data_IF_216998784242
#
_entry.id   IF_216998784242
#
_cell.length_a   1.000
_cell.length_b   1.000
_cell.length_c   1.000
_cell.angle_alpha   90.00
_cell.angle_beta   90.00
_cell.angle_gamma   90.00
#
_symmetry.space_group_name_H-M   'P 1'
#
loop_
_entity.id
_entity.type
_entity.pdbx_description
1 polymer ?
#
# COMPACT_ATOMS: atom_id res chain seq x y z
N UNK A 1 -8.11 -15.39 -5.87
CA UNK A 1 -7.88 -14.18 -6.63
C UNK A 1 -7.78 -12.56 -5.96
N UNK A 2 -6.53 -11.79 -6.36
CA UNK A 2 -5.81 -10.60 -5.17
C UNK A 2 -7.18 -9.88 -5.59
N UNK A 3 -7.16 -9.00 -4.49
CA UNK A 3 -7.86 -7.83 -4.36
C UNK A 3 -7.96 -6.47 -5.11
N UNK A 4 -8.36 -6.65 -6.28
CA UNK A 4 -8.32 -5.22 -6.83
C UNK A 4 -8.96 -5.22 -8.06
N UNK A 5 -9.23 -3.85 -8.80
CA UNK A 5 -10.16 -3.40 -9.52
C UNK A 5 -10.11 -3.85 -11.03
N UNK A 6 -8.59 -4.59 -11.20
CA UNK A 6 -8.20 -4.62 -12.62
C UNK A 6 -6.64 -4.76 -12.62
N UNK A 7 -6.39 -5.27 -13.47
CA UNK A 7 -4.42 -5.14 -13.71
C UNK A 7 -4.41 -4.63 -15.90
N UNK A 8 -3.02 -4.86 -15.58
CA UNK A 8 -2.59 -4.85 -16.67
C UNK A 8 -1.59 -5.83 -16.67
N UNK A 9 -1.47 -6.42 -17.99
CA UNK A 9 -0.46 -7.70 -18.50
C UNK A 9 0.32 -7.23 -19.25
N UNK A 10 2.20 -7.49 -18.42
CA UNK A 10 3.36 -7.31 -19.10
C UNK A 10 4.12 -8.56 -19.54
N UNK A 11 4.55 -8.15 -20.35
CA UNK A 11 5.13 -9.67 -21.25
C UNK A 11 6.83 -9.69 -21.21
N UNK A 12 7.50 -10.75 -21.80
CA UNK A 12 9.34 -10.45 -21.95
C UNK A 12 9.72 -9.92 -20.90
N UNK A 13 9.42 -10.99 -19.67
CA UNK A 13 9.56 -11.40 -18.50
C UNK A 13 10.33 -9.70 -17.74
N UNK A 14 9.02 -8.84 -18.16
CA UNK A 14 9.51 -7.31 -17.60
C UNK A 14 9.64 -7.34 -16.18
N UNK A 15 9.80 -8.30 -14.82
CA UNK A 15 10.21 -7.87 -13.71
C UNK A 15 11.54 -8.87 -13.29
N UNK A 16 11.81 -9.70 -14.64
CA UNK A 16 12.93 -10.29 -14.61
C UNK A 16 12.37 -12.17 -14.93
N UNK A 17 13.20 -12.71 -15.52
CA UNK A 17 12.80 -14.38 -16.05
C UNK A 17 13.03 -14.93 -14.71
N UNK A 18 12.08 -15.79 -14.64
CA UNK A 18 11.62 -16.84 -14.10
C UNK A 18 12.49 -18.07 -14.01
N UNK A 19 12.35 -19.23 -13.12
CA UNK A 19 13.15 -20.30 -13.15
C UNK A 19 11.98 -21.81 -12.71
N UNK A 20 12.58 -22.95 -13.86
CA UNK A 20 12.22 -24.02 -13.72
C UNK A 20 11.02 -24.37 -14.77
N UNK A 21 10.29 -24.88 -14.38
CA UNK A 21 9.57 -24.86 -15.27
C UNK A 21 8.18 -23.83 -15.57
N UNK A 22 7.76 -23.54 -16.33
CA UNK A 22 6.48 -23.12 -17.10
C UNK A 22 5.51 -24.23 -17.37
N UNK A 23 4.34 -23.52 -16.44
CA UNK A 23 3.48 -24.56 -16.33
C UNK A 23 1.96 -24.61 -17.29
N UNK A 24 2.00 -23.13 -17.99
CA UNK A 24 0.54 -23.17 -18.85
C UNK A 24 1.11 -21.94 -20.00
N UNK A 25 0.49 -21.89 -20.77
CA UNK A 25 0.86 -20.91 -22.09
C UNK A 25 -0.82 -20.90 -22.60
N UNK A 26 -0.96 -19.62 -23.27
CA UNK A 26 -2.17 -19.00 -24.13
C UNK A 26 -3.10 -19.28 -23.31
N UNK A 27 -3.14 -18.54 -21.91
CA UNK A 27 -4.21 -18.18 -21.40
C UNK A 27 -5.08 -16.93 -21.72
N UNK A 28 -6.50 -17.82 -22.42
CA UNK A 28 -7.72 -16.59 -22.58
C UNK A 28 -8.48 -16.72 -21.67
N UNK A 29 -8.82 -15.98 -20.76
CA UNK A 29 -9.79 -15.57 -19.97
C UNK A 29 -11.06 -14.72 -20.55
N UNK A 30 -12.43 -14.87 -19.98
CA UNK A 30 -13.29 -14.08 -20.70
C UNK A 30 -13.60 -13.18 -19.46
N UNK A 31 -12.66 -13.11 -18.02
CA UNK A 31 -13.09 -11.80 -17.29
C UNK A 31 -13.86 -12.26 -16.11
N UNK A 32 -14.76 -13.37 -16.25
CA UNK A 32 -15.91 -13.66 -15.58
C UNK A 32 -15.46 -14.54 -14.48
N UNK A 33 -14.27 -15.37 -14.68
CA UNK A 33 -13.67 -16.34 -14.31
C UNK A 33 -13.38 -16.22 -12.58
N UNK A 34 -13.69 -17.26 -11.45
CA UNK A 34 -13.07 -16.83 -10.03
C UNK A 34 -11.76 -16.88 -9.86
N UNK A 35 -10.94 -17.30 -10.65
CA UNK A 35 -9.62 -18.40 -10.58
C UNK A 35 -9.20 -18.35 -12.21
N UNK A 36 -7.84 -18.53 -12.24
CA UNK A 36 -7.06 -18.57 -13.50
C UNK A 36 -6.86 -20.32 -13.65
N UNK A 37 -7.30 -21.00 -12.84
CA UNK A 37 -7.76 -22.07 -13.23
C UNK A 37 -8.70 -22.63 -14.24
N UNK A 38 -10.06 -22.01 -14.30
CA UNK A 38 -11.21 -21.84 -14.86
C UNK A 38 -10.82 -20.98 -16.44
N UNK A 39 -10.06 -20.33 -16.64
CA UNK A 39 -9.67 -19.95 -17.37
C UNK A 39 -9.25 -21.01 -18.86
N UNK A 40 -9.36 -20.62 -20.25
CA UNK A 40 -8.74 -21.79 -21.15
C UNK A 40 -7.54 -21.97 -21.04
N UNK A 41 -6.47 -22.48 -20.68
CA UNK A 41 -5.15 -22.67 -21.22
C UNK A 41 -4.34 -24.03 -21.84
N UNK A 42 -3.28 -23.57 -22.79
CA UNK A 42 -2.55 -24.75 -23.15
C UNK A 42 -1.76 -25.37 -22.14
N UNK A 43 -1.04 -26.65 -22.36
CA UNK A 43 0.22 -27.41 -21.83
C UNK A 43 0.40 -28.97 -22.56
N UNK A 44 1.46 -29.21 -22.77
CA UNK A 44 2.67 -28.70 -21.70
C UNK A 44 2.81 -27.23 -22.88
N UNK A 45 3.34 -26.20 -22.07
CA UNK A 45 3.97 -24.81 -22.48
C UNK A 45 5.59 -25.55 -23.24
N UNK A 46 4.94 -24.60 -24.85
CA UNK A 46 6.46 -24.49 -25.29
C UNK A 46 7.13 -23.20 -25.29
N UNK A 47 7.02 -21.59 -24.30
CA UNK A 47 7.62 -20.40 -23.84
C UNK A 47 8.48 -20.90 -23.41
N UNK A 48 9.75 -19.47 -23.49
CA UNK A 48 10.94 -19.56 -22.69
C UNK A 48 10.60 -18.82 -21.45
N UNK A 49 11.67 -18.99 -20.49
CA UNK A 49 11.45 -18.03 -19.53
C UNK A 49 11.26 -15.69 -19.52
N UNK A 50 12.57 -15.84 -20.96
CA UNK A 50 12.08 -14.42 -21.35
C UNK A 50 10.85 -14.29 -21.83
N UNK A 51 9.91 -15.12 -21.82
CA UNK A 51 8.06 -14.59 -22.18
C UNK A 51 7.52 -14.72 -21.17
N UNK A 52 7.50 -15.00 -19.55
CA UNK A 52 7.46 -14.87 -18.92
C UNK A 52 6.35 -13.69 -18.27
N UNK A 53 4.91 -13.69 -17.86
CA UNK A 53 4.01 -12.78 -17.89
C UNK A 53 3.93 -12.45 -16.51
N UNK A 54 4.37 -10.73 -16.55
CA UNK A 54 3.66 -10.18 -15.06
C UNK A 54 2.73 -9.73 -15.14
N UNK A 55 2.13 -9.32 -14.06
CA UNK A 55 1.05 -8.62 -13.89
C UNK A 55 1.03 -6.95 -13.19
N UNK A 56 0.53 -6.14 -13.37
CA UNK A 56 0.57 -4.93 -12.63
C UNK A 56 -0.77 -4.55 -12.15
N UNK A 57 -1.37 -4.63 -11.31
CA UNK A 57 -2.29 -4.49 -10.63
C UNK A 57 -2.70 -2.89 -10.66
N UNK A 58 -3.85 -2.77 -11.61
CA UNK A 58 -4.78 -1.46 -11.09
C UNK A 58 -5.16 -1.80 -8.97
N UNK A 59 -4.49 -0.68 -8.89
CA UNK A 59 -4.54 0.41 -7.52
C UNK A 59 -5.63 1.24 -8.02
N UNK A 60 -6.84 0.85 -8.91
CA UNK A 60 -8.11 1.42 -8.34
C UNK A 60 -7.97 1.89 -6.73
N UNK A 61 -7.44 2.78 -6.63
CA UNK A 61 -7.45 3.58 -5.19
C UNK A 61 -8.86 3.51 -5.30
N UNK A 62 -9.41 2.01 -4.02
CA UNK A 62 -10.12 2.91 -2.52
C UNK A 62 -9.39 4.23 -2.50
N UNK A 63 -9.64 5.39 -3.75
CA UNK A 63 -8.58 6.61 -2.71
C UNK A 63 -9.42 6.59 -1.48
N UNK A 64 -8.06 6.44 -1.03
CA UNK A 64 -8.34 6.53 1.06
C UNK A 64 -8.99 8.47 0.78
N UNK A 65 -9.63 8.66 1.31
CA UNK A 65 -9.62 9.58 1.06
C UNK A 65 -8.80 10.46 1.81
N UNK A 66 -8.81 11.34 1.63
CA UNK A 66 -7.67 12.30 2.61
C UNK A 66 -8.76 12.83 3.89
N UNK A 67 -7.64 12.05 4.86
CA UNK A 67 -8.67 12.52 6.26
C UNK A 67 -7.66 13.32 7.07
N UNK A 68 -8.40 13.72 8.34
CA UNK A 68 -7.69 14.99 8.92
C UNK A 68 -8.64 14.83 10.48
N UNK A 69 -8.13 15.43 11.49
CA UNK A 69 -8.62 15.51 12.71
C UNK A 69 -8.69 17.14 13.08
N UNK A 70 -10.15 17.66 12.83
CA UNK A 70 -9.73 19.44 13.75
C UNK A 70 -10.70 19.49 14.72
N UNK A 71 -10.26 20.53 15.64
CA UNK A 71 -10.26 21.01 16.42
C UNK A 71 -9.89 20.01 18.18
N UNK A 72 -8.64 19.37 17.80
CA UNK A 72 -7.96 18.92 18.90
C UNK A 72 -6.82 19.65 19.02
N UNK A 73 -5.83 19.08 20.08
CA UNK A 73 -4.79 20.35 20.97
C UNK A 73 -3.36 20.03 19.85
N UNK A 74 -3.26 18.77 19.59
CA UNK A 74 -1.47 18.07 19.55
C UNK A 74 -2.25 17.18 18.17
N UNK A 75 -3.15 16.92 17.57
CA UNK A 75 -3.00 16.13 15.97
C UNK A 75 -3.17 15.05 16.24
N UNK A 76 -3.11 14.17 17.54
CA UNK A 76 -3.67 12.99 17.93
C UNK A 76 -5.37 12.91 18.32
N UNK A 77 -6.01 14.17 18.20
CA UNK A 77 -7.54 14.30 18.46
C UNK A 77 -8.44 15.02 17.72
N UNK A 78 -9.55 14.91 17.56
CA UNK A 78 -10.30 15.89 16.93
C UNK A 78 -11.60 15.57 16.03
N UNK A 79 -12.26 16.11 15.26
CA UNK A 79 -13.23 15.58 14.72
C UNK A 79 -13.10 15.23 13.51
N UNK A 80 -13.25 13.71 13.09
CA UNK A 80 -12.66 13.19 12.24
C UNK A 80 -13.39 14.01 10.70
N UNK A 81 -12.62 14.23 9.70
CA UNK A 81 -13.15 14.91 8.35
C UNK A 81 -12.34 13.97 7.12
N UNK A 82 -13.16 13.77 6.40
CA UNK A 82 -12.81 13.18 5.41
C UNK A 82 -12.98 14.28 3.92
N UNK A 83 -12.33 13.88 2.96
CA UNK A 83 -12.36 14.75 1.67
C UNK A 83 -12.75 14.16 0.42
N UNK A 84 -13.95 14.39 0.47
CA UNK A 84 -14.88 13.91 -0.97
C UNK A 84 -15.01 15.20 -2.32
N UNK A 85 -14.61 15.22 -3.13
CA UNK A 85 -14.99 15.29 -4.72
C UNK A 85 -14.37 16.79 -4.52
N UNK A 86 -12.93 17.20 -3.58
CA UNK A 86 -12.78 18.17 -3.06
C UNK A 86 -13.16 18.82 -2.33
N UNK A 87 -14.05 18.47 -1.49
CA UNK A 87 -14.68 19.57 -0.29
C UNK A 87 -15.03 18.35 0.77
N UNK A 88 -14.68 19.17 1.85
CA UNK A 88 -14.22 18.77 3.56
C UNK A 88 -15.35 18.74 4.10
N UNK A 89 -15.91 16.71 4.77
CA UNK A 89 -17.17 16.53 5.20
C UNK A 89 -16.65 15.97 6.71
N UNK A 90 -17.72 16.11 7.45
CA UNK A 90 -17.97 15.42 8.98
C UNK A 90 -18.36 13.96 8.58
N UNK A 91 -17.65 12.86 8.99
CA UNK A 91 -18.07 11.35 9.25
C UNK A 91 -19.55 11.11 10.59
N UNK A 92 -20.25 10.33 10.72
CA UNK A 92 -21.31 10.63 11.03
C UNK A 92 -21.33 9.06 11.61
N UNK A 93 -21.69 9.08 13.38
CA UNK A 93 -20.94 8.33 14.30
C UNK A 93 -22.00 7.02 14.74
N UNK A 94 -23.46 7.18 14.06
CA UNK A 94 -24.48 5.85 13.76
C UNK A 94 -23.68 4.69 14.43
N UNK A 95 -22.83 4.33 13.66
CA UNK A 95 -21.90 3.12 13.80
C UNK A 95 -20.71 2.65 14.41
N UNK A 96 -20.48 4.14 14.81
CA UNK A 96 -18.87 4.09 14.53
C UNK A 96 -18.37 3.92 15.37
N UNK A 97 -17.47 2.51 15.84
CA UNK A 97 -16.92 2.37 17.11
C UNK A 97 -15.51 2.47 17.14
N UNK A 98 -15.12 1.65 18.34
CA UNK A 98 -13.68 1.69 18.54
C UNK A 98 -12.83 0.73 17.41
N UNK A 99 -13.93 -0.21 16.95
CA UNK A 99 -13.25 -0.99 15.92
C UNK A 99 -12.79 -0.05 14.23
N UNK A 100 -14.24 0.86 14.52
CA UNK A 100 -13.49 1.44 12.92
C UNK A 100 -12.12 2.19 13.07
N UNK A 101 -12.10 3.20 14.17
CA UNK A 101 -10.99 4.03 15.12
C UNK A 101 -9.94 3.07 14.84
N UNK A 102 -9.72 1.53 14.87
CA UNK A 102 -8.61 0.94 15.13
C UNK A 102 -7.91 0.59 13.59
N UNK A 103 -9.32 0.57 12.57
CA UNK A 103 -9.05 -0.70 11.34
C UNK A 103 -7.96 0.37 10.29
N UNK A 104 -7.16 -0.52 10.25
CA UNK A 104 -6.00 -0.46 9.10
C UNK A 104 -6.38 -0.40 7.60
N UNK A 105 -8.00 0.03 7.80
CA UNK A 105 -8.98 -0.05 6.08
C UNK A 105 -9.44 1.45 6.37
N UNK A 106 -9.70 2.08 7.28
CA UNK A 106 -9.23 4.08 6.84
C UNK A 106 -8.12 3.67 7.16
N UNK A 107 -7.35 4.54 6.28
CA UNK A 107 -6.16 5.03 5.64
C UNK A 107 -5.46 5.94 6.89
N UNK A 108 -6.62 6.53 8.06
CA UNK A 108 -5.54 7.06 9.26
C UNK A 108 -5.17 5.84 10.03
N UNK A 109 -3.57 5.75 9.71
CA UNK A 109 -2.84 5.24 10.62
C UNK A 109 -2.85 5.85 11.83
N UNK A 110 -3.77 5.78 13.00
CA UNK A 110 -3.39 5.97 14.32
C UNK A 110 -2.78 4.85 14.44
N UNK A 111 -1.15 5.03 14.07
CA UNK A 111 -0.47 4.09 15.06
C UNK A 111 1.07 4.57 14.43
N UNK A 112 1.59 5.62 15.65
CA UNK A 112 2.78 5.95 15.97
C UNK A 112 3.55 4.78 16.09
N UNK A 113 4.63 4.43 14.95
CA UNK A 113 5.74 3.90 15.39
C UNK A 113 6.93 4.56 14.76
N UNK A 114 8.08 4.77 15.75
CA UNK A 114 9.16 5.79 15.98
C UNK A 114 9.91 4.96 15.61
N UNK A 115 10.94 5.20 14.95
CA UNK A 115 12.24 4.06 15.12
C UNK A 115 12.62 2.56 14.18
N UNK A 116 13.40 2.57 13.35
CA UNK A 116 14.53 1.48 12.87
C UNK A 116 14.30 0.54 11.75
N UNK A 117 14.43 0.12 10.63
CA UNK A 117 15.89 0.29 10.61
C UNK A 117 15.83 0.20 8.79
N UNK A 118 17.33 1.07 8.67
CA UNK A 118 18.22 1.12 8.02
C UNK A 118 18.12 1.02 6.45
N UNK A 119 18.83 1.76 5.32
CA UNK A 119 19.97 2.25 5.60
C UNK A 119 20.13 3.94 4.38
N UNK A 120 21.08 4.62 4.70
CA UNK A 120 21.98 5.82 3.57
C UNK A 120 21.09 7.26 4.03
N UNK A 121 21.41 7.48 5.20
CA UNK A 121 21.70 9.27 5.31
C UNK A 121 23.11 9.39 5.98
N UNK A 122 23.82 9.66 5.23
CA UNK A 122 25.80 10.65 5.22
C UNK A 122 25.21 11.21 6.43
N UNK A 123 25.59 11.41 7.51
CA UNK A 123 25.74 11.88 8.86
C UNK A 123 27.36 12.30 8.84
N UNK A 124 28.15 12.44 7.64
CA UNK A 124 29.79 13.47 7.76
C UNK A 124 29.24 14.95 7.41
N UNK A 125 27.80 15.54 7.26
CA UNK A 125 27.76 16.99 6.93
C UNK A 125 27.35 17.31 8.68
N UNK A 126 26.73 17.00 9.18
CA UNK A 126 26.04 17.50 10.37
C UNK A 126 27.49 17.72 11.67
N UNK A 127 27.83 19.00 11.48
CA UNK A 127 28.47 19.58 12.42
C UNK A 127 28.01 20.27 13.65
N UNK A 128 27.46 20.17 14.59
CA UNK A 128 26.84 20.72 15.75
C UNK A 128 27.97 21.07 16.53
N UNK A 129 28.51 22.38 16.88
CA UNK A 129 28.90 23.15 17.89
C UNK A 129 28.08 23.10 18.99
N UNK A 130 29.01 23.43 20.28
CA UNK A 130 28.27 23.70 21.53
C UNK A 130 27.68 23.17 22.63
N UNK A 131 28.04 22.25 23.24
CA UNK A 131 28.44 22.27 24.56
C UNK A 131 28.15 23.14 25.79
N UNK A 132 27.61 22.66 26.69
CA UNK A 132 27.14 22.45 27.62
C UNK A 132 25.65 22.72 28.76
N UNK A 133 25.33 21.81 29.03
CA UNK A 133 24.36 21.75 29.99
C UNK A 133 24.67 20.41 31.36
N UNK A 134 25.83 21.06 32.07
CA UNK A 134 26.05 19.97 32.80
C UNK A 134 25.34 20.93 34.60
N UNK A 135 24.79 19.72 34.86
CA UNK A 135 24.58 20.11 36.65
C UNK A 135 23.06 20.91 37.28
N UNK A 136 22.19 20.21 37.41
CA UNK A 136 21.09 20.49 38.33
C UNK A 136 21.52 21.09 39.62
N UNK A 137 21.03 21.80 40.55
CA UNK A 137 20.66 21.87 42.01
C UNK A 137 21.84 22.08 42.84
N UNK A 138 22.03 23.38 43.25
CA UNK A 138 22.22 23.96 44.56
C UNK A 138 21.75 25.51 44.37
#
# INVERSE_FOLDING_TARGET
MLIFSGAIALGDAHFGQGSGSILIEDVDCQGTESSLAECFYLKPSTCHHSEDVGVRCNTAAKTIPEVRLVGGLDGLEGNLQIKHSGVWGTVCDDTFTTMEAKGDKMGAKCSLQIYNQTKNIDISRYRILRSQVRGAMN
#
